data_IF_737102289200
#
_entry.id   IF_737102289200
#
_cell.length_a   1.000
_cell.length_b   1.000
_cell.length_c   1.000
_cell.angle_alpha   90.00
_cell.angle_beta   90.00
_cell.angle_gamma   90.00
#
_symmetry.space_group_name_H-M   'P 1'
#
loop_
_entity.id
_entity.type
_entity.pdbx_description
1 polymer ?
#
# COMPACT_ATOMS: atom_id res chain seq x y z
N UNK A 1 34.56 21.43 -49.57
CA UNK A 1 35.61 21.38 -47.84
C UNK A 1 35.36 19.92 -47.44
N UNK A 2 36.43 18.96 -46.89
CA UNK A 2 35.68 17.55 -46.13
C UNK A 2 34.91 17.96 -45.16
N UNK A 3 33.50 16.83 -45.44
CA UNK A 3 32.32 16.84 -44.19
C UNK A 3 33.09 16.45 -43.20
N UNK A 4 33.66 16.87 -41.86
CA UNK A 4 33.94 16.33 -40.67
C UNK A 4 32.93 15.09 -40.34
N UNK A 5 33.63 13.81 -40.33
CA UNK A 5 32.37 13.06 -39.97
C UNK A 5 32.55 13.11 -38.59
N UNK A 6 31.33 13.63 -38.00
CA UNK A 6 31.37 13.82 -36.16
C UNK A 6 31.66 12.04 -35.71
N UNK A 7 32.14 11.89 -35.12
CA UNK A 7 32.51 10.82 -34.36
C UNK A 7 31.05 10.12 -33.53
N UNK A 8 30.89 8.83 -33.31
CA UNK A 8 29.89 8.22 -32.51
C UNK A 8 30.18 9.26 -31.38
N UNK A 9 30.90 9.13 -30.67
CA UNK A 9 31.53 9.77 -29.17
C UNK A 9 30.68 11.67 -29.54
N UNK A 10 30.92 12.31 -30.43
CA UNK A 10 30.41 13.56 -30.46
C UNK A 10 28.89 13.32 -30.66
N UNK A 11 28.68 12.82 -31.33
CA UNK A 11 26.99 12.34 -31.43
C UNK A 11 26.03 12.46 -29.85
N UNK A 12 27.00 11.23 -29.48
CA UNK A 12 26.06 10.77 -28.14
C UNK A 12 26.47 12.07 -27.60
N UNK A 13 27.69 12.74 -27.29
CA UNK A 13 27.52 14.21 -26.29
C UNK A 13 27.01 15.18 -26.30
N UNK A 14 26.59 15.19 -28.27
CA UNK A 14 25.84 16.56 -28.33
C UNK A 14 24.43 16.00 -27.60
N UNK A 15 23.97 14.78 -27.69
CA UNK A 15 22.72 14.77 -27.89
C UNK A 15 22.57 14.43 -26.16
N UNK A 16 23.24 14.08 -25.39
CA UNK A 16 22.85 14.33 -24.14
C UNK A 16 22.71 15.63 -23.67
N UNK A 17 23.79 16.76 -23.96
CA UNK A 17 24.05 17.93 -23.60
C UNK A 17 22.49 18.27 -24.52
N UNK A 18 22.24 18.31 -25.77
CA UNK A 18 20.76 18.85 -25.79
C UNK A 18 19.73 18.68 -25.69
N UNK A 19 19.35 17.28 -25.06
CA UNK A 19 18.16 16.57 -24.96
C UNK A 19 17.90 16.72 -23.90
N UNK A 20 18.70 16.85 -22.98
CA UNK A 20 18.70 16.43 -21.52
C UNK A 20 19.19 18.15 -20.48
N UNK A 21 19.00 19.46 -21.51
CA UNK A 21 19.77 20.99 -20.71
C UNK A 21 21.09 20.64 -19.61
N UNK A 22 22.22 19.56 -20.13
CA UNK A 22 23.07 19.87 -19.42
C UNK A 22 24.19 20.28 -20.04
N UNK A 23 24.88 21.09 -19.61
CA UNK A 23 26.42 21.76 -20.30
C UNK A 23 27.43 20.25 -20.58
N UNK A 24 27.67 20.75 -22.20
CA UNK A 24 28.51 19.58 -22.80
C UNK A 24 30.23 19.58 -21.68
N UNK A 25 30.26 20.77 -21.31
CA UNK A 25 31.18 21.05 -20.59
C UNK A 25 31.45 20.26 -19.08
N UNK A 26 30.09 19.88 -18.36
CA UNK A 26 29.80 19.43 -17.52
C UNK A 26 29.93 18.27 -17.44
N UNK A 27 30.08 17.47 -18.51
CA UNK A 27 29.71 15.71 -19.19
C UNK A 27 30.99 15.43 -19.51
N UNK A 28 31.72 16.56 -19.85
CA UNK A 28 33.05 16.19 -20.36
C UNK A 28 34.39 16.23 -19.09
N UNK A 29 34.04 17.35 -18.28
CA UNK A 29 34.50 16.74 -17.06
C UNK A 29 34.63 15.89 -15.99
N UNK A 30 32.91 15.25 -15.68
CA UNK A 30 32.19 14.45 -15.50
C UNK A 30 33.39 12.92 -16.18
N UNK A 31 33.51 12.84 -17.82
CA UNK A 31 34.05 11.62 -18.32
C UNK A 31 35.74 12.01 -18.00
N UNK A 32 36.33 13.33 -17.85
CA UNK A 32 37.53 13.20 -17.63
C UNK A 32 38.66 13.06 -16.63
N UNK A 33 37.45 12.94 -15.34
CA UNK A 33 37.51 12.43 -13.82
C UNK A 33 37.38 11.01 -14.06
N UNK A 34 36.36 10.11 -14.31
CA UNK A 34 36.27 8.64 -14.84
C UNK A 34 37.41 8.29 -15.20
N UNK A 35 37.89 9.05 -16.40
CA UNK A 35 39.17 8.28 -17.33
C UNK A 35 40.58 8.62 -15.99
N UNK A 36 40.37 9.44 -15.51
CA UNK A 36 41.74 9.66 -14.56
C UNK A 36 41.92 8.29 -13.19
N UNK A 37 40.34 8.00 -12.71
CA UNK A 37 39.66 7.11 -12.12
C UNK A 37 39.90 6.05 -12.62
N UNK A 38 39.88 5.40 -13.77
CA UNK A 38 40.75 4.43 -14.26
C UNK A 38 42.07 4.23 -14.62
N UNK A 39 42.84 5.20 -14.61
CA UNK A 39 44.56 5.20 -14.92
C UNK A 39 44.49 4.86 -13.70
N UNK A 40 44.12 5.73 -12.78
CA UNK A 40 44.88 5.06 -11.25
C UNK A 40 44.41 3.94 -10.58
N UNK A 41 43.65 3.05 -11.09
CA UNK A 41 43.07 1.87 -10.48
C UNK A 41 44.28 0.79 -11.45
N UNK A 42 44.55 1.49 -12.45
CA UNK A 42 45.36 0.36 -13.20
C UNK A 42 47.38 0.91 -12.42
N UNK A 43 47.00 1.69 -12.07
CA UNK A 43 48.86 2.36 -11.58
C UNK A 43 48.47 2.57 -10.10
N UNK A 44 48.27 2.18 -8.97
CA UNK A 44 48.33 2.51 -8.24
C UNK A 44 49.67 2.86 -7.29
N UNK A 45 49.31 4.17 -6.71
CA UNK A 45 50.71 5.36 -5.99
C UNK A 45 50.45 6.53 -6.76
N UNK A 46 49.82 6.58 -7.87
CA UNK A 46 50.20 7.48 -8.63
C UNK A 46 48.55 9.31 -7.58
N UNK A 47 49.70 10.32 -7.72
CA UNK A 47 49.07 11.18 -6.99
C UNK A 47 47.97 12.01 -7.76
N UNK A 48 46.71 11.98 -7.90
CA UNK A 48 45.97 12.26 -8.97
C UNK A 48 46.10 13.88 -9.58
N UNK A 49 46.28 15.11 -8.33
CA UNK A 49 46.80 16.28 -8.35
C UNK A 49 47.55 16.86 -9.63
N UNK A 50 48.49 15.83 -9.71
CA UNK A 50 49.26 15.99 -10.71
C UNK A 50 49.15 15.65 -12.23
N UNK A 51 47.95 15.03 -12.34
CA UNK A 51 47.50 14.46 -13.71
C UNK A 51 46.55 14.96 -14.23
N UNK A 52 46.30 15.50 -15.45
CA UNK A 52 44.94 15.67 -16.10
C UNK A 52 44.36 15.18 -17.18
N UNK A 53 43.19 14.24 -16.84
CA UNK A 53 42.95 14.13 -18.85
C UNK A 53 42.31 15.15 -19.71
N UNK A 54 43.11 14.97 -20.50
CA UNK A 54 42.65 15.72 -21.73
C UNK A 54 41.41 15.00 -22.76
N UNK A 55 40.41 15.05 -23.14
CA UNK A 55 39.41 14.66 -23.66
C UNK A 55 39.02 15.22 -25.13
N UNK A 56 39.53 14.90 -26.05
CA UNK A 56 38.78 15.38 -27.36
C UNK A 56 37.24 15.23 -27.68
N UNK A 57 36.69 16.25 -27.63
CA UNK A 57 35.23 16.23 -27.97
C UNK A 57 34.80 15.53 -29.28
N UNK A 58 35.66 15.83 -30.23
CA UNK A 58 35.37 15.38 -31.78
C UNK A 58 35.37 14.20 -31.89
N UNK A 59 36.29 13.47 -31.43
CA UNK A 59 37.37 12.07 -31.58
C UNK A 59 36.93 11.28 -30.51
N UNK A 60 36.64 11.53 -29.34
CA UNK A 60 36.21 11.13 -28.15
C UNK A 60 38.05 10.51 -27.89
N UNK A 61 38.88 10.38 -28.11
CA UNK A 61 40.58 10.16 -28.02
C UNK A 61 40.81 11.19 -26.95
N UNK A 62 41.18 10.00 -25.49
CA UNK A 62 41.94 10.68 -24.60
C UNK A 62 42.85 10.32 -24.41
N UNK A 63 43.70 11.46 -23.54
CA UNK A 63 44.91 11.47 -23.56
C UNK A 63 45.28 12.19 -22.11
N UNK A 64 46.27 11.33 -21.12
CA UNK A 64 46.96 11.57 -19.93
C UNK A 64 47.79 12.63 -19.68
N UNK A 65 47.58 13.45 -19.04
CA UNK A 65 48.73 14.19 -18.78
C UNK A 65 49.39 14.42 -17.55
N UNK A 66 50.79 14.48 -17.52
CA UNK A 66 51.50 14.84 -16.24
C UNK A 66 52.59 16.26 -16.34
N UNK A 67 52.77 16.49 -15.39
CA UNK A 67 53.01 18.05 -15.71
C UNK A 67 53.10 18.56 -17.31
N UNK A 68 51.53 18.50 -17.96
CA UNK A 68 52.01 18.85 -19.48
C UNK A 68 52.40 18.04 -20.42
N UNK A 69 53.20 17.17 -20.03
CA UNK A 69 53.80 15.80 -21.06
C UNK A 69 52.70 14.54 -21.08
N UNK A 70 52.78 14.34 -22.38
CA UNK A 70 51.65 13.10 -22.88
C UNK A 70 52.27 11.73 -22.20
N UNK A 71 51.78 11.31 -21.24
CA UNK A 71 52.39 9.97 -20.41
C UNK A 71 50.96 9.16 -20.65
N UNK A 72 50.49 9.34 -21.99
CA UNK A 72 49.49 8.01 -21.71
C UNK A 72 49.68 6.37 -22.37
N UNK A 73 49.73 5.50 -21.88
CA UNK A 73 49.92 4.30 -21.95
C UNK A 73 49.11 3.19 -23.24
N UNK A 74 50.23 2.97 -24.06
CA UNK A 74 50.36 2.24 -25.62
C UNK A 74 48.48 1.84 -25.32
N UNK A 75 47.48 1.79 -25.62
CA UNK A 75 46.54 0.76 -25.66
C UNK A 75 45.46 1.58 -24.87
N UNK A 76 45.61 2.44 -24.07
CA UNK A 76 44.71 3.23 -23.13
C UNK A 76 43.87 4.18 -23.75
N UNK A 77 43.64 4.08 -25.06
CA UNK A 77 43.00 5.26 -25.66
C UNK A 77 41.63 4.04 -25.90
N UNK A 78 41.56 3.10 -25.59
CA UNK A 78 40.57 1.87 -25.93
C UNK A 78 39.81 1.76 -24.65
N UNK A 79 40.41 1.62 -23.34
CA UNK A 79 39.85 2.00 -22.25
C UNK A 79 39.43 3.24 -21.79
N UNK A 80 39.88 4.06 -22.36
CA UNK A 80 39.57 5.49 -22.17
C UNK A 80 38.48 5.86 -22.85
N UNK A 81 38.30 5.38 -24.11
CA UNK A 81 36.68 5.69 -24.55
C UNK A 81 35.80 4.56 -24.18
N UNK A 82 35.63 3.66 -23.39
CA UNK A 82 34.58 2.52 -23.18
C UNK A 82 34.41 3.00 -21.88
N UNK A 83 35.22 3.48 -20.63
CA UNK A 83 35.21 4.08 -19.84
C UNK A 83 33.99 5.30 -20.30
N UNK A 84 34.39 6.64 -21.02
CA UNK A 84 33.69 7.73 -21.39
C UNK A 84 32.26 7.22 -21.84
N UNK A 85 32.25 6.22 -23.17
CA UNK A 85 30.69 5.70 -22.98
C UNK A 85 30.25 5.24 -21.95
N UNK A 86 30.71 4.14 -20.82
CA UNK A 86 30.03 4.17 -19.94
C UNK A 86 29.39 4.92 -19.17
N UNK A 87 30.57 6.12 -18.55
CA UNK A 87 30.24 7.54 -17.66
C UNK A 87 29.25 7.93 -18.36
N UNK A 88 28.88 8.32 -19.54
CA UNK A 88 28.29 9.36 -20.78
C UNK A 88 26.60 8.43 -20.36
N UNK A 89 26.66 7.51 -20.77
CA UNK A 89 25.66 6.32 -20.06
C UNK A 89 24.83 6.48 -18.99
N UNK A 90 25.76 6.32 -18.05
CA UNK A 90 25.62 6.35 -16.16
C UNK A 90 24.67 7.86 -16.34
N UNK A 91 25.63 8.93 -16.95
CA UNK A 91 24.77 10.46 -16.51
C UNK A 91 23.45 10.40 -17.07
N UNK A 92 23.19 10.25 -18.57
CA UNK A 92 22.33 10.00 -18.82
C UNK A 92 20.81 9.32 -18.45
N UNK A 93 21.14 8.19 -18.14
CA UNK A 93 20.27 7.38 -16.59
C UNK A 93 19.96 8.19 -15.34
N UNK A 94 20.83 8.32 -14.72
CA UNK A 94 20.81 9.69 -13.43
C UNK A 94 19.73 10.93 -14.16
N UNK A 95 20.11 11.08 -14.92
CA UNK A 95 19.27 12.86 -15.46
C UNK A 95 17.79 12.59 -15.91
N UNK A 96 18.11 10.91 -16.40
CA UNK A 96 16.49 10.35 -17.25
C UNK A 96 15.42 10.08 -15.34
N UNK A 97 16.27 9.67 -15.01
CA UNK A 97 15.48 8.97 -13.48
C UNK A 97 15.29 10.54 -12.45
N UNK A 98 16.28 11.26 -12.40
CA UNK A 98 15.94 12.68 -11.80
C UNK A 98 14.42 13.56 -12.31
N UNK A 99 14.70 13.48 -13.86
CA UNK A 99 13.24 13.67 -14.53
C UNK A 99 12.12 12.82 -14.56
N UNK A 100 12.06 11.90 -14.21
CA UNK A 100 11.10 10.93 -13.88
C UNK A 100 10.49 11.20 -12.32
N UNK A 101 11.39 11.33 -11.18
CA UNK A 101 11.43 11.70 -10.02
C UNK A 101 10.57 13.15 -10.11
N UNK A 102 11.17 14.03 -10.74
CA UNK A 102 10.53 15.25 -10.49
C UNK A 102 8.76 15.36 -10.65
N UNK A 103 8.53 14.76 -11.78
CA UNK A 103 7.19 13.93 -12.34
C UNK A 103 6.34 13.75 -11.30
N UNK A 104 6.82 12.66 -11.13
CA UNK A 104 6.70 11.99 -9.30
C UNK A 104 6.19 12.76 -8.34
N UNK A 105 7.07 14.10 -8.22
CA UNK A 105 7.11 14.61 -6.93
C UNK A 105 5.85 15.45 -7.08
N UNK A 106 5.26 16.24 -8.17
CA UNK A 106 4.25 16.76 -8.77
C UNK A 106 3.20 15.76 -8.32
N UNK A 107 3.02 14.55 -8.87
CA UNK A 107 1.82 13.78 -8.11
C UNK A 107 1.68 12.90 -6.67
N UNK A 108 2.81 13.31 -5.86
CA UNK A 108 2.40 13.30 -4.72
C UNK A 108 1.30 13.34 -4.19
N UNK A 109 0.10 12.54 -3.06
CA UNK A 109 -1.31 12.39 -3.27
C UNK A 109 -2.17 12.11 -4.24
N UNK A 110 -1.74 11.73 -5.02
CA UNK A 110 -2.50 10.42 -6.16
C UNK A 110 -2.54 9.43 -6.16
N UNK A 111 -3.53 8.83 -6.77
CA UNK A 111 -3.47 7.26 -7.01
C UNK A 111 -3.21 6.62 -8.94
N UNK A 112 -2.82 5.62 -8.48
CA UNK A 112 -1.82 5.55 -10.04
C UNK A 112 -2.07 4.13 -9.44
N UNK A 113 -2.46 3.53 -11.04
CA UNK A 113 -2.13 1.60 -11.55
C UNK A 113 -1.15 1.24 -11.35
N UNK A 114 -0.78 0.66 -10.23
CA UNK A 114 0.70 -0.14 -10.31
C UNK A 114 0.46 -1.88 -10.73
N UNK A 115 1.50 -2.47 -11.34
CA UNK A 115 1.63 -3.86 -11.29
C UNK A 115 2.65 -4.28 -10.38
N UNK A 116 2.58 -5.33 -9.68
CA UNK A 116 3.69 -6.22 -8.81
C UNK A 116 4.82 -6.76 -9.74
N UNK A 117 6.49 -6.12 -9.52
CA UNK A 117 7.02 -6.54 -10.13
C UNK A 117 7.53 -7.69 -9.61
N UNK A 118 8.14 -7.12 -8.22
CA UNK A 118 8.85 -8.49 -7.38
C UNK A 118 8.79 -8.34 -6.26
N UNK A 119 9.35 -9.49 -4.92
CA UNK A 119 9.33 -9.05 -3.87
C UNK A 119 10.79 -8.79 -2.98
N UNK A 120 11.22 -7.88 -2.33
CA UNK A 120 12.33 -7.48 -1.83
C UNK A 120 12.40 -7.96 -0.15
N UNK A 121 12.39 -9.17 0.00
CA UNK A 121 12.36 -9.43 1.25
C UNK A 121 10.57 -9.01 1.51
N UNK A 122 10.37 -8.06 2.58
CA UNK A 122 9.05 -7.91 3.26
C UNK A 122 8.36 -6.66 2.42
N UNK A 123 9.17 -6.34 1.48
CA UNK A 123 8.89 -5.13 0.70
C UNK A 123 8.15 -5.51 -0.28
N UNK A 124 7.28 -4.62 -1.03
CA UNK A 124 6.60 -5.21 -2.29
C UNK A 124 7.09 -4.09 -3.30
N UNK A 125 7.37 -4.53 -4.26
CA UNK A 125 8.16 -3.69 -5.13
C UNK A 125 6.64 -3.37 -6.74
N UNK A 126 6.68 -2.30 -6.77
CA UNK A 126 5.11 -2.24 -7.96
C UNK A 126 6.04 -1.35 -8.79
N UNK A 127 5.88 -1.64 -10.26
CA UNK A 127 6.00 -0.60 -11.54
C UNK A 127 4.91 0.09 -11.70
N UNK A 128 5.04 1.60 -11.42
CA UNK A 128 4.11 2.43 -11.56
C UNK A 128 4.46 3.10 -13.31
N UNK A 129 4.61 2.55 -13.84
CA UNK A 129 5.06 2.65 -15.47
C UNK A 129 6.39 3.43 -15.97
N UNK A 130 6.67 4.27 -15.26
CA UNK A 130 8.17 5.13 -15.41
C UNK A 130 8.56 4.81 -14.98
N UNK A 131 8.65 4.56 -13.44
CA UNK A 131 9.88 3.93 -12.21
C UNK A 131 9.49 2.74 -11.73
N UNK A 132 10.06 2.18 -10.51
CA UNK A 132 9.51 1.24 -9.82
C UNK A 132 9.56 1.91 -8.73
N UNK A 133 8.32 1.61 -7.99
CA UNK A 133 7.90 1.91 -6.43
C UNK A 133 8.28 0.89 -5.49
N UNK A 134 8.08 1.02 -3.87
CA UNK A 134 8.71 0.72 -3.25
C UNK A 134 6.88 0.86 -2.38
N UNK A 135 6.72 -0.56 -1.60
CA UNK A 135 5.34 -0.74 -1.02
C UNK A 135 5.80 -1.62 0.56
N UNK A 136 6.48 -0.44 1.70
CA UNK A 136 6.97 -1.42 2.47
C UNK A 136 5.40 -2.12 3.30
N UNK A 137 6.18 -3.19 4.64
CA UNK A 137 5.01 -3.47 5.40
C UNK A 137 3.85 -2.95 5.87
N UNK A 138 4.38 -1.71 6.50
CA UNK A 138 3.56 -0.41 7.12
C UNK A 138 2.30 0.16 5.88
N UNK A 139 2.98 -0.10 4.60
CA UNK A 139 1.53 0.70 4.01
C UNK A 139 0.79 -0.72 2.96
N UNK A 140 1.19 -1.78 3.34
CA UNK A 140 0.74 -3.05 2.39
C UNK A 140 -0.94 -3.19 3.82
N UNK A 141 -1.72 -3.72 2.69
CA UNK A 141 -2.98 -4.22 3.82
C UNK A 141 -2.63 -5.06 4.61
N UNK A 142 -3.40 -5.23 5.58
CA UNK A 142 -3.06 -6.71 6.64
C UNK A 142 -4.30 -7.63 5.61
N UNK A 143 -3.38 -9.00 5.46
CA UNK A 143 -4.04 -10.33 5.32
C UNK A 143 -4.14 -10.08 3.38
N UNK A 144 -3.91 -9.16 2.56
CA UNK A 144 -3.84 -9.14 1.46
C UNK A 144 -2.90 -9.43 0.51
N UNK A 145 -2.92 -10.42 -0.43
CA UNK A 145 -2.06 -11.47 -0.85
C UNK A 145 -1.65 -10.63 -2.36
N UNK A 146 -0.52 -10.48 -2.16
CA UNK A 146 0.02 -9.92 -3.55
C UNK A 146 0.84 -11.01 -4.57
N UNK A 147 0.50 -10.95 -5.61
CA UNK A 147 0.91 -11.99 -6.39
C UNK A 147 1.93 -10.86 -7.99
N UNK A 148 2.65 -11.95 -8.21
CA UNK A 148 3.63 -11.15 -9.41
C UNK A 148 2.32 -11.24 -10.56
N UNK A 149 3.07 -9.85 -11.35
CA UNK A 149 1.97 -9.54 -12.39
C UNK A 149 0.96 -8.97 -11.66
N UNK A 150 0.35 -8.85 -10.75
CA UNK A 150 -0.69 -8.13 -10.53
C UNK A 150 -1.22 -7.00 -10.42
N UNK A 151 -2.01 -6.46 -11.24
CA UNK A 151 -2.45 -4.98 -11.34
C UNK A 151 -3.25 -4.67 -10.49
N UNK A 152 -3.33 -3.34 -9.76
CA UNK A 152 -3.75 -3.12 -8.41
C UNK A 152 -3.78 -1.13 -8.73
N UNK A 153 -4.70 -0.21 -7.78
CA UNK A 153 -4.60 0.98 -7.45
C UNK A 153 -3.58 1.07 -6.14
N UNK A 154 -2.56 2.08 -6.94
CA UNK A 154 -1.78 2.24 -5.10
C UNK A 154 -1.77 3.80 -5.38
N UNK A 155 -1.63 4.63 -4.19
CA UNK A 155 -1.90 5.86 -3.65
C UNK A 155 -0.14 6.25 -3.57
N UNK A 156 0.38 7.09 -4.34
CA UNK A 156 1.44 7.74 -3.87
C UNK A 156 1.81 8.77 -2.70
N UNK A 157 2.84 7.75 -1.73
CA UNK A 157 2.44 8.73 -0.33
C UNK A 157 3.97 9.73 -0.09
N UNK A 158 4.98 9.35 -0.50
CA UNK A 158 5.98 10.17 -0.58
C UNK A 158 7.06 9.68 -1.54
N UNK A 159 8.41 10.88 -1.76
CA UNK A 159 9.51 10.30 -2.04
C UNK A 159 10.67 10.60 -1.36
N UNK A 160 11.43 9.48 -0.76
CA UNK A 160 12.41 9.89 0.14
C UNK A 160 13.55 9.17 -0.17
N UNK A 161 14.70 9.75 0.08
CA UNK A 161 16.12 9.05 -0.22
C UNK A 161 16.36 7.55 0.80
N UNK A 162 16.63 7.17 -0.27
CA UNK A 162 16.91 5.29 0.23
C UNK A 162 18.60 5.09 -0.17
N UNK A 163 19.20 3.98 0.03
CA UNK A 163 20.35 3.49 0.07
C UNK A 163 21.28 3.84 -1.03
N UNK A 164 20.43 3.58 -2.78
CA UNK A 164 20.34 3.28 -4.24
C UNK A 164 19.74 5.19 -4.59
N UNK A 165 19.99 6.19 -3.78
CA UNK A 165 18.87 7.76 -4.17
C UNK A 165 18.06 7.52 -3.72
N UNK A 166 17.12 8.37 -4.68
CA UNK A 166 15.50 8.85 -4.45
C UNK A 166 14.62 7.35 -4.68
N UNK A 167 13.68 7.27 -3.74
CA UNK A 167 13.08 6.25 -3.88
C UNK A 167 11.83 6.40 -3.54
N UNK A 168 10.30 5.81 -4.68
CA UNK A 168 9.25 6.43 -4.47
C UNK A 168 8.46 5.45 -3.65
N UNK A 169 7.57 5.80 -2.80
CA UNK A 169 7.17 5.29 -1.66
C UNK A 169 5.83 5.19 -1.73
N UNK A 170 4.90 3.82 -2.02
CA UNK A 170 3.66 3.72 -2.18
C UNK A 170 2.79 3.17 -1.49
N UNK A 171 0.90 3.39 -1.32
CA UNK A 171 0.53 3.15 0.07
C UNK A 171 -0.50 2.17 -0.51
N UNK A 172 -0.97 1.11 -0.09
CA UNK A 172 -2.07 0.68 -0.23
C UNK A 172 -3.44 0.83 1.55
N UNK A 173 -2.42 1.28 2.23
CA UNK A 173 -3.02 1.15 3.81
C UNK A 173 -3.60 2.61 3.96
N UNK A 174 -3.08 3.44 3.16
CA UNK A 174 -3.46 4.92 3.73
C UNK A 174 -4.33 5.47 3.04
N UNK A 175 -5.16 6.52 4.08
CA UNK A 175 -6.67 7.30 3.52
C UNK A 175 -6.62 7.89 2.12
N UNK A 176 -5.50 7.95 1.95
CA UNK A 176 -5.46 8.63 0.48
C UNK A 176 -5.78 7.90 -0.92
N UNK A 177 -5.22 6.33 -0.42
CA UNK A 177 -5.24 5.74 -1.52
C UNK A 177 -7.48 5.41 -2.05
N UNK A 178 -8.07 5.62 -0.10
CA UNK A 178 -9.32 5.62 -0.32
C UNK A 178 -9.92 6.37 -1.05
N UNK A 179 -9.97 8.11 -1.01
CA UNK A 179 -10.44 9.19 -1.20
C UNK A 179 -10.07 8.66 -2.80
N UNK A 180 -8.95 8.81 -3.18
CA UNK A 180 -8.73 8.88 -4.84
C UNK A 180 -9.28 7.78 -5.34
N UNK A 181 -10.00 6.86 -5.06
CA UNK A 181 -10.56 5.76 -5.41
C UNK A 181 -12.18 6.21 -5.46
N UNK A 182 -12.84 7.20 -4.50
CA UNK A 182 -14.00 7.59 -4.43
C UNK A 182 -13.93 8.92 -5.48
N UNK A 183 -13.21 9.76 -5.57
CA UNK A 183 -12.85 10.51 -6.39
C UNK A 183 -12.81 10.16 -8.16
N UNK A 184 -11.94 8.96 -8.58
CA UNK A 184 -12.17 8.02 -9.57
C UNK A 184 -13.43 7.49 -9.93
N UNK A 185 -14.70 6.86 -9.01
CA UNK A 185 -15.46 6.17 -9.35
C UNK A 185 -16.78 7.25 -9.19
N UNK A 186 -17.00 8.31 -8.78
CA UNK A 186 -18.00 9.14 -8.04
C UNK A 186 -17.68 10.58 -8.80
N UNK A 187 -18.46 10.90 -9.55
CA UNK A 187 -17.89 12.16 -10.38
C UNK A 187 -18.34 13.24 -9.95
N UNK A 188 -19.58 13.20 -9.01
CA UNK A 188 -19.73 14.57 -7.85
C UNK A 188 -18.69 14.67 -6.46
N UNK A 189 -17.74 13.52 -6.42
CA UNK A 189 -16.89 13.94 -5.43
C UNK A 189 -15.56 14.53 -6.29
N UNK A 190 -15.26 14.04 -7.68
CA UNK A 190 -14.08 14.45 -8.94
C UNK A 190 -14.56 15.92 -9.22
N UNK A 191 -15.79 16.42 -9.08
CA UNK A 191 -16.12 17.61 -9.53
C UNK A 191 -16.23 18.82 -8.11
N UNK A 192 -16.09 18.16 -6.89
CA UNK A 192 -16.98 18.82 -5.63
C UNK A 192 -17.63 18.91 -5.07
N UNK A 193 -18.79 18.40 -6.18
CA UNK A 193 -20.60 18.51 -5.75
C UNK A 193 -20.06 18.11 -4.05
N UNK A 194 -19.82 16.84 -4.34
CA UNK A 194 -19.62 15.56 -2.93
C UNK A 194 -18.49 15.92 -2.11
N UNK A 195 -18.31 16.30 -0.86
CA UNK A 195 -16.84 16.72 -0.27
C UNK A 195 -16.95 15.18 0.51
N UNK A 196 -15.58 14.81 0.58
CA UNK A 196 -14.98 13.85 2.07
C UNK A 196 -14.70 14.97 2.61
N UNK A 197 -15.30 14.45 4.11
CA UNK A 197 -14.93 15.90 5.35
C UNK A 197 -13.99 14.56 5.93
N UNK A 198 -13.84 13.23 6.22
CA UNK A 198 -13.42 12.54 7.19
C UNK A 198 -13.11 11.45 6.72
N UNK A 199 -12.01 10.52 6.91
CA UNK A 199 -11.55 8.88 6.42
C UNK A 199 -11.17 8.65 7.73
N UNK A 200 -11.83 7.45 8.45
CA UNK A 200 -11.00 6.70 9.26
C UNK A 200 -11.08 5.28 8.77
N UNK A 201 -9.91 4.61 8.90
CA UNK A 201 -10.08 3.55 7.93
C UNK A 201 -9.20 2.63 9.01
N UNK A 202 -9.36 1.29 9.06
CA UNK A 202 -8.68 0.10 9.39
C UNK A 202 -8.38 -0.83 7.99
N UNK A 203 -7.30 -0.69 7.41
CA UNK A 203 -6.83 -1.18 6.01
C UNK A 203 -6.93 -2.74 6.63
N UNK A 204 -7.82 -3.06 5.23
CA UNK A 204 -8.15 -4.87 5.23
C UNK A 204 -9.03 -5.46 6.34
N UNK A 205 -9.97 -4.39 5.95
CA UNK A 205 -11.15 -4.54 7.49
C UNK A 205 -12.59 -3.71 7.41
N UNK A 206 -12.24 -2.94 7.96
CA UNK A 206 -13.27 -1.40 7.75
C UNK A 206 -12.78 -0.21 7.69
N UNK A 207 -14.02 0.64 6.82
CA UNK A 207 -13.86 2.07 6.50
C UNK A 207 -15.03 2.54 7.03
N UNK A 208 -14.38 3.95 7.67
CA UNK A 208 -15.91 4.83 7.54
C UNK A 208 -15.30 6.01 7.01
N UNK A 209 -16.58 6.73 5.94
CA UNK A 209 -16.35 7.95 4.82
C UNK A 209 -17.60 9.11 5.28
N UNK A 210 -16.88 9.99 5.99
CA UNK A 210 -18.27 10.86 6.34
C UNK A 210 -17.82 12.10 4.77
N UNK A 211 -19.12 11.91 4.00
CA UNK A 211 -19.60 13.15 3.10
C UNK A 211 -20.36 13.80 3.47
N UNK A 212 -20.48 14.85 2.74
CA UNK A 212 -21.17 15.91 2.46
C UNK A 212 -21.36 17.10 1.60
N UNK A 213 -22.37 17.10 1.30
CA UNK A 213 -22.44 18.35 0.14
C UNK A 213 -23.15 19.99 0.39
N UNK A 214 -22.52 20.65 -0.10
CA UNK A 214 -22.95 21.77 -0.04
C UNK A 214 -24.29 22.23 -0.81
N UNK A 215 -24.38 21.44 -2.05
CA UNK A 215 -25.36 21.80 -2.71
C UNK A 215 -26.55 21.33 -2.65
N UNK A 216 -27.84 22.19 -2.91
CA UNK A 216 -29.08 21.48 -2.40
C UNK A 216 -29.41 20.71 -3.82
N UNK A 217 -30.08 19.25 -3.12
CA UNK A 217 -30.78 18.68 -4.19
C UNK A 217 -30.15 17.59 -4.48
N UNK A 218 -28.49 17.39 -3.90
CA UNK A 218 -27.61 16.34 -4.16
C UNK A 218 -27.67 15.72 -2.49
N UNK A 219 -28.04 14.35 -3.12
CA UNK A 219 -27.35 13.02 -1.61
C UNK A 219 -26.29 12.95 -1.78
N UNK A 220 -25.29 13.06 -0.55
CA UNK A 220 -23.90 12.77 -0.91
C UNK A 220 -23.82 11.59 -0.85
N UNK A 221 -24.69 10.48 0.20
CA UNK A 221 -24.40 9.15 0.29
C UNK A 221 -24.66 8.69 -0.69
N UNK A 222 -25.93 8.84 -1.39
CA UNK A 222 -26.12 8.25 -2.69
C UNK A 222 -25.45 8.41 -3.77
N UNK A 223 -24.65 9.53 -3.73
CA UNK A 223 -24.09 9.94 -5.19
C UNK A 223 -22.83 8.80 -4.74
N UNK A 224 -22.08 8.66 -3.73
CA UNK A 224 -20.98 7.58 -3.30
C UNK A 224 -21.14 6.17 -3.55
N UNK A 225 -22.37 5.68 -3.00
CA UNK A 225 -22.94 4.36 -3.25
C UNK A 225 -23.40 3.81 -4.24
N UNK A 226 -24.29 4.85 -5.59
CA UNK A 226 -24.73 4.62 -6.35
C UNK A 226 -25.97 3.74 -6.58
N UNK A 227 -26.12 3.98 -7.98
CA UNK A 227 -27.52 3.18 -7.76
C UNK A 227 -27.26 1.14 -7.40
N UNK A 228 -27.96 1.07 -7.16
CA UNK A 228 -28.05 -0.84 -6.49
C UNK A 228 -26.54 -0.90 -5.91
N UNK A 229 -25.68 0.17 -5.03
CA UNK A 229 -24.35 0.40 -4.97
C UNK A 229 -23.47 0.10 -5.74
N UNK A 230 -23.37 0.06 -7.10
CA UNK A 230 -22.34 -0.40 -8.09
C UNK A 230 -21.41 0.42 -7.68
N UNK A 231 -21.73 2.06 -7.42
CA UNK A 231 -19.92 2.75 -7.37
C UNK A 231 -19.30 2.31 -5.95
N UNK A 232 -19.53 1.97 -4.80
CA UNK A 232 -19.31 1.67 -3.66
C UNK A 232 -18.35 0.15 -3.89
N UNK A 233 -19.62 -0.64 -4.61
CA UNK A 233 -18.99 -2.33 -5.10
C UNK A 233 -17.48 -1.95 -5.88
N UNK A 234 -17.64 -1.27 -7.07
CA UNK A 234 -16.14 -1.26 -7.47
C UNK A 234 -14.84 -0.40 -6.48
N UNK A 235 -15.53 -0.15 -5.26
CA UNK A 235 -14.38 0.88 -4.50
C UNK A 235 -13.77 -0.95 -3.74
N UNK A 236 -14.95 -1.30 -3.07
CA UNK A 236 -15.16 -2.79 -2.44
C UNK A 236 -13.95 -3.16 -3.12
N UNK A 237 -13.83 -4.03 -4.57
CA UNK A 237 -13.45 -5.14 -5.38
C UNK A 237 -12.29 -4.76 -4.98
N UNK A 238 -11.79 -3.06 -5.13
CA UNK A 238 -10.04 -2.76 -5.53
C UNK A 238 -9.50 -3.53 -4.45
N UNK A 239 -9.90 -3.77 -3.33
CA UNK A 239 -9.21 -3.88 -2.21
C UNK A 239 -9.87 -5.88 -2.44
N UNK A 240 -10.26 -6.05 -3.15
CA UNK A 240 -10.65 -7.91 -3.39
C UNK A 240 -11.74 -7.85 -1.96
N UNK A 241 -12.63 -7.35 -1.92
CA UNK A 241 -13.59 -7.58 -0.86
C UNK A 241 -13.22 -7.57 0.52
N UNK A 242 -11.80 -7.42 0.84
CA UNK A 242 -11.29 -7.57 2.54
C UNK A 242 -11.98 -6.82 2.71
N UNK A 243 -12.03 -5.39 2.54
CA UNK A 243 -12.38 -4.27 3.59
C UNK A 243 -13.60 -3.63 3.41
N UNK A 244 -14.56 -3.48 4.49
CA UNK A 244 -15.76 -3.20 4.16
C UNK A 244 -15.94 -0.93 4.48
N UNK A 245 -16.31 -0.84 3.70
CA UNK A 245 -16.96 0.70 3.78
C UNK A 245 -18.13 1.17 4.02
N UNK A 246 -18.07 1.65 4.95
CA UNK A 246 -19.30 2.40 5.53
C UNK A 246 -19.35 3.98 5.00
N UNK A 247 -20.49 4.49 4.53
CA UNK A 247 -20.49 5.76 3.88
C UNK A 247 -21.62 6.33 4.54
N UNK A 248 -21.56 7.83 5.49
CA UNK A 248 -21.80 8.88 6.75
C UNK A 248 -21.65 9.86 6.33
N UNK A 249 -23.42 9.96 6.12
CA UNK A 249 -23.68 11.94 6.28
C UNK A 249 -23.14 12.75 7.46
N UNK A 250 -22.14 13.52 6.93
CA UNK A 250 -21.48 14.50 7.77
C UNK A 250 -22.56 15.65 7.55
N UNK A 251 -22.97 16.25 9.51
CA UNK A 251 -23.80 17.11 9.35
C UNK A 251 -23.52 18.03 10.68
N UNK A 252 -23.55 19.36 10.64
CA UNK A 252 -23.62 20.16 11.39
C UNK A 252 -23.72 19.61 12.94
N UNK A 253 -25.01 18.90 12.66
CA UNK A 253 -25.57 18.64 14.28
C UNK A 253 -24.77 17.41 14.65
N UNK A 254 -24.45 17.55 15.64
CA UNK A 254 -23.47 16.40 16.10
C UNK A 254 -24.32 15.32 16.70
N UNK A 255 -25.38 15.31 17.34
CA UNK A 255 -25.93 14.27 17.84
C UNK A 255 -26.20 13.37 17.01
N UNK A 256 -26.86 14.28 16.19
CA UNK A 256 -27.49 13.25 14.34
C UNK A 256 -26.36 12.68 14.04
N UNK A 257 -25.16 13.24 13.68
CA UNK A 257 -23.81 12.73 13.11
C UNK A 257 -23.18 11.59 13.68
N UNK A 258 -22.85 11.73 15.20
CA UNK A 258 -22.87 10.48 16.00
C UNK A 258 -23.46 9.33 15.67
N UNK A 259 -25.18 9.79 15.51
CA UNK A 259 -26.22 8.39 15.58
C UNK A 259 -25.82 7.69 14.11
N UNK A 260 -25.27 8.62 13.12
CA UNK A 260 -24.97 8.29 11.72
C UNK A 260 -24.02 7.43 11.25
N UNK A 261 -23.04 8.29 12.31
CA UNK A 261 -21.55 7.33 12.21
C UNK A 261 -21.27 6.19 13.03
N UNK A 262 -22.78 5.40 13.60
CA UNK A 262 -22.74 4.03 14.10
C UNK A 262 -23.61 2.88 12.99
N UNK A 263 -23.43 3.55 11.97
CA UNK A 263 -24.11 2.48 10.88
C UNK A 263 -23.26 1.59 10.55
N UNK A 264 -23.79 0.11 10.18
CA UNK A 264 -25.42 0.24 9.62
C UNK A 264 -26.51 0.47 11.25
N UNK A 265 -26.32 -0.18 12.15
CA UNK A 265 -27.00 0.25 13.21
C UNK A 265 -28.35 1.32 13.21
N UNK A 266 -29.43 1.39 13.39
CA UNK A 266 -30.51 2.08 13.23
C UNK A 266 -31.30 2.25 14.48
N UNK A 267 -32.16 3.77 14.67
CA UNK A 267 -32.75 3.94 15.51
C UNK A 267 -31.36 4.29 16.93
N UNK A 268 -30.41 4.99 16.34
CA UNK A 268 -29.82 5.26 17.46
C UNK A 268 -29.92 6.24 18.26
N UNK A 269 -29.97 6.80 18.91
CA UNK A 269 -30.11 8.14 19.60
C UNK A 269 -28.58 8.39 20.51
N UNK A 270 -28.51 9.47 20.28
CA UNK A 270 -27.27 9.64 21.10
C UNK A 270 -27.31 11.46 22.16
N UNK A 271 -26.61 11.12 23.28
CA UNK A 271 -26.92 12.55 24.09
C UNK A 271 -25.30 12.66 24.68
N UNK A 272 -25.24 14.20 24.25
CA UNK A 272 -23.71 14.38 24.33
C UNK A 272 -23.48 14.60 25.81
N UNK A 273 -22.20 14.66 26.19
CA UNK A 273 -21.62 15.35 27.20
C UNK A 273 -20.70 16.39 26.45
N UNK A 274 -20.60 17.56 26.14
CA UNK A 274 -19.53 18.05 24.97
C UNK A 274 -18.24 18.87 26.30
N UNK A 275 -18.33 19.16 27.34
CA UNK A 275 -17.18 18.62 28.53
C UNK A 275 -16.21 17.84 28.51
N UNK A 276 -17.23 16.48 28.83
CA UNK A 276 -15.87 15.29 28.88
C UNK A 276 -15.72 15.19 27.41
N UNK A 277 -16.06 15.32 26.29
CA UNK A 277 -16.43 14.51 24.69
C UNK A 277 -16.80 13.46 24.84
N UNK A 278 -18.11 12.87 25.77
CA UNK A 278 -18.53 12.01 25.81
C UNK A 278 -19.82 11.50 25.38
N UNK A 279 -19.92 10.96 24.65
CA UNK A 279 -21.73 10.52 23.49
C UNK A 279 -22.30 9.36 24.43
N UNK A 280 -23.15 9.31 25.19
CA UNK A 280 -23.99 8.54 25.27
C UNK A 280 -25.35 8.06 24.49
N UNK A 281 -25.06 6.84 24.04
CA UNK A 281 -25.43 6.20 22.88
C UNK A 281 -26.75 4.82 23.24
N UNK A 282 -27.91 5.54 23.25
CA UNK A 282 -28.92 4.43 23.24
C UNK A 282 -29.43 3.68 22.10
N UNK A 283 -29.92 2.24 22.23
CA UNK A 283 -29.91 1.70 20.83
C UNK A 283 -30.47 0.61 21.16
N UNK A 284 -32.07 0.25 20.59
CA UNK A 284 -32.61 -1.19 20.81
C UNK A 284 -31.64 -2.35 21.02
N UNK A 285 -31.93 -3.26 21.82
CA UNK A 285 -31.38 -4.58 22.15
C UNK A 285 -31.17 -5.22 20.74
N UNK A 286 -32.09 -5.34 19.85
CA UNK A 286 -31.37 -6.33 18.88
C UNK A 286 -30.29 -5.29 18.01
N UNK A 287 -30.14 -4.26 18.00
CA UNK A 287 -29.32 -3.53 17.26
C UNK A 287 -27.75 -3.05 18.16
N UNK A 288 -28.21 -3.35 19.08
CA UNK A 288 -26.78 -3.02 20.26
C UNK A 288 -25.30 -3.85 19.83
N UNK A 289 -25.58 -4.86 19.31
CA UNK A 289 -24.15 -6.16 18.64
C UNK A 289 -23.93 -5.45 17.43
N UNK A 290 -25.02 -4.90 16.75
CA UNK A 290 -24.35 -4.37 15.29
C UNK A 290 -23.56 -2.77 15.55
N UNK A 291 -23.99 -1.90 16.34
CA UNK A 291 -23.48 -0.81 17.03
C UNK A 291 -22.07 -0.87 17.65
N UNK A 292 -21.68 -2.19 18.44
CA UNK A 292 -20.62 -2.36 19.18
C UNK A 292 -19.58 -2.65 17.76
N UNK A 293 -20.54 -3.95 17.09
CA UNK A 293 -19.75 -4.38 16.24
C UNK A 293 -18.45 -5.53 16.67
N UNK A 294 -18.06 -6.19 16.01
CA UNK A 294 -17.21 -7.60 16.30
C UNK A 294 -15.65 -6.82 16.86
N UNK A 295 -15.51 -7.04 18.00
CA UNK A 295 -14.65 -6.78 19.21
C UNK A 295 -14.26 -4.89 19.24
N UNK A 296 -15.91 -4.60 19.18
CA UNK A 296 -15.99 -3.25 19.42
C UNK A 296 -15.39 -2.32 18.19
N UNK A 297 -14.93 -3.08 17.01
CA UNK A 297 -14.47 -2.02 15.71
C UNK A 297 -15.74 -0.85 15.28
N UNK A 298 -16.71 -0.95 15.45
CA UNK A 298 -17.70 -0.13 14.78
C UNK A 298 -17.61 0.83 15.61
N UNK A 299 -18.06 0.90 17.02
CA UNK A 299 -17.88 2.44 17.88
C UNK A 299 -16.39 2.39 18.11
N UNK A 300 -15.51 2.21 18.11
CA UNK A 300 -13.68 2.75 17.82
C UNK A 300 -13.97 3.61 16.64
N UNK A 301 -14.59 2.85 15.63
CA UNK A 301 -13.77 3.66 13.93
C UNK A 301 -15.17 5.18 14.31
N UNK A 302 -16.51 4.79 14.67
CA UNK A 302 -16.80 5.88 15.15
C UNK A 302 -16.81 7.16 16.06
N UNK A 303 -16.15 6.57 16.65
CA UNK A 303 -15.28 7.47 17.68
C UNK A 303 -14.10 8.18 17.63
N UNK A 304 -13.34 7.53 16.66
CA UNK A 304 -11.97 8.15 15.64
C UNK A 304 -12.64 9.40 14.61
N UNK A 305 -13.81 8.45 14.23
CA UNK A 305 -14.67 10.07 13.07
C UNK A 305 -15.32 11.24 13.66
N UNK A 306 -15.60 11.17 15.04
CA UNK A 306 -16.78 12.22 15.38
C UNK A 306 -15.65 12.92 16.61
N UNK A 307 -14.19 12.32 17.16
CA UNK A 307 -13.57 13.00 17.90
C UNK A 307 -14.42 13.02 19.77
N UNK A 308 -15.25 11.67 19.18
CA UNK A 308 -16.61 11.89 20.87
C UNK A 308 -15.69 10.42 21.74
N UNK A 309 -15.93 10.13 22.67
CA UNK A 309 -15.88 8.90 23.05
C UNK A 309 -17.08 7.99 23.03
N UNK A 310 -18.04 7.11 22.58
CA UNK A 310 -19.29 6.67 22.83
C UNK A 310 -19.48 4.99 23.65
N UNK A 311 -19.92 5.63 24.45
CA UNK A 311 -20.58 4.56 25.50
C UNK A 311 -21.93 3.95 24.91
N UNK A 312 -22.08 2.80 24.65
CA UNK A 312 -23.59 2.14 24.06
C UNK A 312 -24.32 1.46 25.19
N UNK A 313 -25.13 2.31 25.02
CA UNK A 313 -26.45 1.30 26.15
C UNK A 313 -27.47 0.67 25.22
N UNK A 314 -27.96 -0.52 25.58
CA UNK A 314 -29.24 -1.21 24.72
C UNK A 314 -30.59 -0.33 25.77
N UNK A 315 -31.53 -0.44 24.97
CA UNK A 315 -32.64 0.32 25.49
C UNK A 315 -33.48 -0.98 25.39
N UNK A 316 -34.21 -1.70 26.50
CA UNK A 316 -34.37 -2.56 26.91
C UNK A 316 -34.57 -3.52 27.91
N UNK A 317 -34.00 -3.06 28.70
CA UNK A 317 -33.45 -3.26 30.09
C UNK A 317 -33.58 -2.90 31.74
N UNK A 318 -34.88 -1.77 31.40
CA UNK A 318 -35.40 -1.47 33.01
C UNK A 318 -36.78 -1.88 32.86
N UNK A 319 -36.65 -3.52 33.43
CA UNK A 319 -37.55 -3.62 34.39
C UNK A 319 -37.75 -2.70 35.70
N UNK A 320 -39.12 -2.02 35.56
CA UNK A 320 -39.12 -1.90 36.37
C UNK A 320 -38.47 -1.79 37.86
N UNK A 321 -37.54 -1.80 38.40
CA UNK A 321 -37.17 -2.22 40.11
C UNK A 321 -38.11 -1.27 40.94
N UNK A 322 -39.21 -2.11 40.82
CA UNK A 322 -40.51 -2.41 42.36
C UNK A 322 -39.28 -2.15 43.25
N UNK A 323 -39.65 -1.05 43.94
CA UNK A 323 -39.19 -0.58 44.98
C UNK A 323 -39.68 -1.73 46.29
N UNK A 324 -38.30 -2.01 47.08
CA UNK A 324 -38.63 -2.93 48.21
C UNK A 324 -39.56 -2.74 49.13
N UNK A 325 -41.13 -3.43 49.31
CA UNK A 325 -41.62 -3.19 50.27
C UNK A 325 -41.04 -4.12 51.49
N UNK A 326 -40.74 -3.08 52.92
CA UNK A 326 -40.30 -3.11 53.95
C UNK A 326 -40.91 -4.89 53.95
N UNK A 327 -40.27 -4.94 55.37
CA UNK A 327 -40.55 -6.27 55.59
C UNK A 327 -41.49 -6.10 57.00
N UNK A 328 -42.53 -6.83 56.98
CA UNK A 328 -43.34 -7.15 57.91
C UNK A 328 -42.43 -8.32 58.90
N UNK A 329 -42.79 -8.19 60.37
CA UNK A 329 -42.04 -8.91 61.51
C UNK A 329 -42.76 -10.34 62.20
N UNK A 330 -42.15 -11.44 61.78
CA UNK A 330 -42.28 -12.58 62.58
C UNK A 330 -44.07 -13.05 63.15
N UNK A 331 -44.25 -14.12 63.59
CA UNK A 331 -43.24 -15.06 64.68
C UNK A 331 -42.98 -16.77 64.38
N UNK A 332 -41.83 -17.42 64.37
CA UNK A 332 -41.93 -18.20 64.94
C UNK A 332 -42.50 -19.65 64.94
N UNK A 333 -42.35 -20.94 64.35
CA UNK A 333 -42.43 -22.13 65.08
C UNK A 333 -41.00 -23.28 64.60
N UNK A 334 -40.17 -23.93 64.77
CA UNK A 334 -39.47 -24.70 64.62
C UNK A 334 -40.38 -26.03 65.51
N UNK A 335 -39.29 -26.92 65.63
CA UNK A 335 -39.05 -28.21 64.12
C UNK A 335 -39.41 -29.56 64.31
N UNK A 336 -38.93 -30.25 63.11
CA UNK A 336 -39.27 -31.85 63.17
C UNK A 336 -38.53 -32.42 62.11
N UNK A 337 -37.75 -32.81 62.08
CA UNK A 337 -37.01 -34.03 62.01
C UNK A 337 -37.07 -35.34 60.90
N UNK A 338 -36.54 -35.67 60.13
CA UNK A 338 -36.25 -36.78 60.03
C UNK A 338 -35.28 -37.09 58.71
N UNK A 339 -34.49 -37.55 58.99
CA UNK A 339 -33.53 -38.18 57.50
C UNK A 339 -34.35 -39.81 57.92
N UNK A 340 -33.34 -40.76 56.85
CA UNK A 340 -33.11 -41.28 56.00
C UNK A 340 -33.32 -42.04 54.84
N UNK A 341 -32.06 -42.64 54.28
CA UNK A 341 -32.05 -43.96 53.48
C UNK A 341 -32.05 -43.89 52.21
N UNK A 342 -30.74 -44.04 51.03
CA UNK A 342 -30.11 -45.31 50.62
C UNK A 342 -30.65 -46.38 49.48
N UNK A 343 -30.03 -45.93 48.32
CA UNK A 343 -29.07 -46.73 47.73
C UNK A 343 -29.13 -47.41 46.12
N UNK A 344 -27.97 -46.97 46.26
CA UNK A 344 -26.75 -47.83 44.78
C UNK A 344 -27.65 -48.00 43.62
N UNK A 345 -26.87 -48.24 42.52
CA UNK A 345 -26.24 -48.31 41.83
C UNK A 345 -25.53 -48.49 40.90
N UNK A 346 -24.09 -47.75 40.70
CA UNK A 346 -23.53 -47.92 39.21
C UNK A 346 -23.36 -49.82 39.34
N UNK A 347 -22.97 -50.31 37.65
CA UNK A 347 -21.61 -50.24 37.19
C UNK A 347 -21.81 -50.53 35.51
N UNK A 348 -20.59 -49.66 35.70
CA UNK A 348 -19.55 -50.94 34.50
C UNK A 348 -19.96 -50.93 32.69
N UNK A 349 -19.23 -50.43 32.06
CA UNK A 349 -18.11 -51.31 31.66
C UNK A 349 -17.96 -52.06 30.67
N UNK A 350 -17.09 -51.62 29.25
CA UNK A 350 -16.06 -52.37 28.47
C UNK A 350 -15.94 -52.12 27.76
N UNK A 351 -15.22 -51.37 26.71
CA UNK A 351 -13.80 -52.10 26.10
C UNK A 351 -14.47 -52.95 25.04
N UNK A 352 -14.05 -52.30 24.05
CA UNK A 352 -12.22 -52.88 23.60
C UNK A 352 -12.28 -52.60 21.92
N UNK A 353 -11.48 -51.76 21.18
CA UNK A 353 -9.84 -52.62 21.14
C UNK A 353 -10.25 -53.34 19.43
N UNK A 354 -8.97 -52.52 18.69
CA UNK A 354 -8.10 -53.28 18.11
C UNK A 354 -8.19 -53.05 16.47
N UNK A 355 -6.96 -52.07 16.37
CA UNK A 355 -6.11 -52.31 15.37
C UNK A 355 -5.94 -53.11 13.91
N UNK A 356 -5.45 -52.36 13.71
CA UNK A 356 -3.80 -52.89 12.89
C UNK A 356 -3.83 -52.94 10.99
N UNK A 357 -2.80 -52.11 10.93
CA UNK A 357 -1.97 -52.50 9.58
C UNK A 357 -2.54 -52.74 8.70
N UNK A 358 -2.18 -52.37 6.96
CA UNK A 358 -0.30 -52.23 6.44
C UNK A 358 -0.64 -52.25 5.40
N UNK A 359 0.53 -50.83 4.85
CA UNK A 359 1.09 -50.72 3.73
C UNK A 359 1.67 -52.18 3.24
N UNK A 360 1.69 -52.50 2.05
CA UNK A 360 2.86 -52.20 1.04
C UNK A 360 2.70 -52.13 -0.39
N UNK A 361 3.35 -51.82 -0.88
CA UNK A 361 3.62 -51.71 -2.27
C UNK A 361 3.33 -52.68 -3.33
N UNK A 362 4.35 -52.24 -4.83
CA UNK A 362 4.62 -52.84 -5.48
C UNK A 362 4.43 -52.23 -7.54
N UNK A 363 5.46 -51.32 -8.07
CA UNK A 363 6.14 -51.59 -8.64
C UNK A 363 5.24 -52.10 -10.01
N UNK A 364 5.19 -51.59 -11.52
CA UNK A 364 6.45 -51.84 -12.31
C UNK A 364 6.06 -51.27 -13.63
N UNK A 365 6.80 -50.67 -14.22
CA UNK A 365 7.14 -50.62 -15.51
C UNK A 365 6.49 -51.01 -16.62
N UNK A 366 6.08 -50.41 -17.72
CA UNK A 366 6.93 -50.31 -19.10
C UNK A 366 6.31 -49.32 -20.24
N UNK A 367 7.25 -48.86 -20.62
CA UNK A 367 8.01 -48.49 -21.99
C UNK A 367 6.84 -48.18 -22.94
N UNK A 368 7.55 -48.01 -23.93
CA UNK A 368 7.41 -47.76 -25.52
C UNK A 368 7.46 -46.39 -26.07
N UNK A 369 8.31 -46.33 -26.32
CA UNK A 369 9.49 -46.10 -27.45
C UNK A 369 7.74 -45.52 -28.81
N UNK A 370 8.60 -44.63 -29.52
CA UNK A 370 9.12 -44.33 -30.97
C UNK A 370 7.60 -43.95 -31.75
N UNK A 371 7.42 -42.88 -32.87
CA UNK A 371 7.94 -42.80 -33.90
C UNK A 371 7.59 -41.26 -34.72
N UNK A 372 8.48 -40.48 -35.11
CA UNK A 372 8.63 -39.87 -36.42
C UNK A 372 7.89 -39.76 -37.38
N UNK A 373 7.59 -39.00 -37.90
CA UNK A 373 7.35 -38.55 -39.37
C UNK A 373 7.34 -36.98 -39.40
N UNK A 374 8.32 -37.00 -40.20
CA UNK A 374 8.20 -34.99 -41.16
C UNK A 374 6.79 -35.23 -42.26
N UNK A 375 6.39 -33.98 -42.31
CA UNK A 375 6.94 -33.36 -43.45
C UNK A 375 6.04 -32.23 -43.58
N UNK A 376 6.69 -31.28 -44.14
CA UNK A 376 7.00 -30.56 -45.33
C UNK A 376 5.38 -29.80 -46.26
N UNK A 377 5.67 -28.92 -46.24
CA UNK A 377 5.18 -28.46 -47.30
C UNK A 377 4.02 -26.96 -47.41
N UNK A 378 4.66 -25.82 -47.72
CA UNK A 378 4.40 -24.69 -48.64
C UNK A 378 2.40 -24.26 -48.91
N UNK A 379 2.37 -23.01 -48.12
CA UNK A 379 2.20 -21.43 -49.28
C UNK A 379 2.36 -20.57 -48.13
#
# INVERSE_FOLDING_TARGET
MPAVQRSEFALALNQVATERGVDVSVVLDTVKNAILAAYRKDHPGIEVEEYEAELNPNSGEAKILHNKEDVTPPGFGRIAAQTAKQVILQKIREKEKEAILSDYKLRIGTVVNGMVLRFAGPNVIVDIGKTEAIMPPQEQIPNEKYRLNQRMAVHLLEIREGLRGEEVIVSRASNGLLEGLFKREVPEVSQGSVQIKAIVREPGNRSKVAVYSNQPGIDPVGSCVGQKGVRIQAVIQEFNGLEKIDIIQWIDDLQTYIANSLSPAKNVRAVLNEEEKIAHVFVPADQLSLTIGGGGQNVRLASKLTGYRIEVEGEGGVEEVKEPEKPEETPSAKPEEEAPKEESTAPEAKEEASAEKAAPTGSDMQKGESNVTQEDGKE
#
